data_IF_537710933781
#
_entry.id   IF_537710933781
#
_cell.length_a   1.000
_cell.length_b   1.000
_cell.length_c   1.000
_cell.angle_alpha   90.00
_cell.angle_beta   90.00
_cell.angle_gamma   90.00
#
_symmetry.space_group_name_H-M   'P 1'
#
loop_
_entity.id
_entity.type
_entity.pdbx_description
1 polymer ?
#
# COMPACT_ATOMS: atom_id res chain seq x y z
N UNK A 1 15.13 23.57 11.30
CA UNK A 1 14.43 24.27 11.89
C UNK A 1 12.93 23.64 12.51
N UNK A 2 12.50 23.94 13.51
CA UNK A 2 11.09 23.62 14.07
C UNK A 2 10.02 23.95 13.21
N UNK A 3 9.29 23.27 12.41
CA UNK A 3 7.92 23.61 11.90
C UNK A 3 7.10 23.76 12.98
N UNK A 4 5.77 24.40 12.51
CA UNK A 4 4.54 24.83 12.89
C UNK A 4 3.71 23.29 13.30
N UNK A 5 2.93 22.98 13.86
CA UNK A 5 1.58 21.68 14.07
C UNK A 5 0.81 22.05 13.00
N UNK A 6 0.68 20.74 12.29
CA UNK A 6 -0.41 20.81 11.02
C UNK A 6 -1.89 20.49 12.00
N UNK A 7 -2.85 21.27 11.79
CA UNK A 7 -4.47 21.04 12.18
C UNK A 7 -4.50 20.03 10.93
N UNK A 8 -4.94 18.98 11.25
CA UNK A 8 -5.74 17.63 9.60
C UNK A 8 -6.23 18.22 9.58
N UNK A 9 -7.66 18.43 10.15
CA UNK A 9 -8.85 19.32 9.48
C UNK A 9 -9.36 20.25 8.72
N UNK A 10 -8.30 21.36 9.53
CA UNK A 10 -8.15 22.39 8.35
C UNK A 10 -7.55 21.84 7.44
N UNK A 11 -6.06 21.06 7.58
CA UNK A 11 -5.84 20.75 6.04
C UNK A 11 -6.40 20.45 5.06
N UNK A 12 -7.13 19.27 5.37
CA UNK A 12 -7.99 18.50 4.73
C UNK A 12 -9.00 19.38 4.20
N UNK A 13 -9.89 20.21 4.63
CA UNK A 13 -10.54 21.30 4.03
C UNK A 13 -9.79 22.21 2.78
N UNK A 14 -8.70 22.34 2.76
CA UNK A 14 -7.85 23.17 1.87
C UNK A 14 -7.30 22.04 0.98
N UNK A 15 -6.49 21.10 1.67
CA UNK A 15 -5.63 20.26 0.38
C UNK A 15 -6.48 18.45 0.35
N UNK A 16 -7.72 18.50 0.56
CA UNK A 16 -7.77 17.07 0.24
C UNK A 16 -8.30 16.57 -1.18
N UNK A 17 -8.34 17.73 -2.21
CA UNK A 17 -7.99 17.29 -3.66
C UNK A 17 -6.33 16.99 -3.57
N UNK A 18 -5.16 16.83 -3.14
CA UNK A 18 -4.33 16.51 -3.73
C UNK A 18 -4.29 14.88 -3.18
N UNK A 19 -5.74 14.14 -2.36
CA UNK A 19 -5.44 12.65 -1.84
C UNK A 19 -6.19 11.67 -3.23
N UNK A 20 -6.33 12.67 -4.29
CA UNK A 20 -7.18 11.75 -5.54
C UNK A 20 -6.05 10.91 -6.05
N UNK A 21 -6.72 10.06 -7.09
CA UNK A 21 -6.00 9.42 -8.29
C UNK A 21 -5.23 10.30 -9.10
N UNK A 22 -4.64 10.05 -9.87
CA UNK A 22 -3.53 8.88 -9.87
C UNK A 22 -2.50 9.40 -8.52
N UNK A 23 -2.43 10.31 -7.63
CA UNK A 23 -1.55 10.32 -6.08
C UNK A 23 -1.94 10.83 -5.30
N UNK A 24 -2.55 10.05 -4.88
CA UNK A 24 -3.59 9.60 -3.59
C UNK A 24 -2.77 10.02 -2.25
N UNK A 25 -1.90 10.65 -2.35
CA UNK A 25 -0.72 10.77 -0.82
C UNK A 25 0.17 11.84 -0.97
N UNK A 26 0.19 12.65 0.20
CA UNK A 26 0.84 13.58 0.70
C UNK A 26 1.58 13.45 1.90
N UNK A 27 2.91 13.68 1.43
CA UNK A 27 4.27 13.99 2.14
C UNK A 27 3.97 14.81 3.10
N UNK A 28 3.54 15.03 4.42
CA UNK A 28 4.11 15.97 4.91
C UNK A 28 5.06 16.20 5.94
N UNK A 29 5.72 15.52 6.26
CA UNK A 29 7.13 15.73 6.68
C UNK A 29 8.06 14.14 6.28
N UNK A 30 9.50 14.43 5.75
CA UNK A 30 10.09 13.14 5.31
C UNK A 30 11.76 13.97 6.10
N UNK A 31 12.04 13.05 7.12
CA UNK A 31 12.95 13.24 8.12
C UNK A 31 13.32 11.82 8.66
N UNK A 32 13.60 11.69 9.68
CA UNK A 32 13.86 10.20 10.76
C UNK A 32 12.25 9.34 10.54
N UNK A 33 11.42 10.26 10.33
CA UNK A 33 10.47 9.67 9.79
C UNK A 33 9.71 10.31 8.68
N UNK A 34 8.89 9.51 7.87
CA UNK A 34 7.91 9.89 6.72
C UNK A 34 6.71 9.45 7.32
N UNK A 35 5.92 11.00 7.25
CA UNK A 35 4.65 10.88 7.76
C UNK A 35 3.41 11.61 6.82
N UNK A 36 2.81 10.38 5.77
CA UNK A 36 2.31 10.75 4.73
C UNK A 36 0.67 10.85 5.31
N UNK A 37 0.23 11.86 4.53
CA UNK A 37 -1.64 11.63 4.66
C UNK A 37 -1.74 11.06 3.23
N UNK A 38 -3.41 9.74 3.30
CA UNK A 38 -3.34 9.25 2.19
C UNK A 38 -4.94 9.00 2.18
N UNK A 39 -5.35 9.27 0.83
CA UNK A 39 -6.66 9.50 0.50
C UNK A 39 -7.09 7.80 -0.45
N UNK A 40 -7.83 7.80 -1.03
CA UNK A 40 -8.29 6.95 -2.31
C UNK A 40 -9.04 7.34 -3.00
N UNK A 41 -9.72 6.48 -3.77
CA UNK A 41 -9.02 5.00 -4.46
C UNK A 41 -8.00 4.88 -4.48
N UNK A 42 -7.10 3.39 -4.51
CA UNK A 42 -6.18 3.44 -4.70
C UNK A 42 -6.53 1.58 -4.62
N UNK A 43 -5.76 0.58 -5.19
CA UNK A 43 -5.65 -0.67 -5.26
C UNK A 43 -4.87 -1.07 -6.60
N UNK A 44 -3.86 -1.95 -6.02
CA UNK A 44 -2.60 -2.80 -6.94
C UNK A 44 -2.72 -3.80 -6.51
N UNK A 45 -1.97 -4.85 -7.09
CA UNK A 45 -1.93 -6.30 -7.12
C UNK A 45 -0.53 -6.74 -6.34
N UNK A 46 0.51 -5.38 -6.28
CA UNK A 46 1.85 -6.10 -5.77
C UNK A 46 1.44 -5.84 -3.98
N UNK A 47 2.34 -6.88 -3.29
CA UNK A 47 2.50 -6.63 -1.50
C UNK A 47 3.93 -5.98 -1.84
N UNK A 48 3.90 -5.06 -0.98
CA UNK A 48 5.22 -4.15 -0.07
C UNK A 48 5.75 -5.11 0.67
N UNK A 49 7.31 -5.04 0.80
CA UNK A 49 7.73 -6.11 2.30
C UNK A 49 8.68 -4.58 2.69
N UNK A 50 8.70 -4.03 3.53
CA UNK A 50 9.60 -3.15 4.10
C UNK A 50 10.00 -4.18 5.03
N UNK A 51 11.77 -3.68 5.59
CA UNK A 51 12.20 -4.07 6.69
C UNK A 51 12.19 -3.22 7.82
N UNK A 52 11.44 -2.50 7.67
CA UNK A 52 11.09 -1.74 9.02
C UNK A 52 9.63 -1.74 9.15
N UNK A 53 9.18 -1.83 10.15
CA UNK A 53 7.53 -1.44 10.81
C UNK A 53 7.08 -0.36 9.98
N UNK A 54 5.39 -0.07 9.93
CA UNK A 54 4.52 0.66 9.16
C UNK A 54 3.39 1.22 10.48
N UNK A 55 3.40 2.34 10.62
CA UNK A 55 2.21 2.75 11.44
C UNK A 55 0.79 3.18 10.62
N UNK A 56 0.36 2.39 10.89
CA UNK A 56 -1.40 3.17 10.42
C UNK A 56 -2.14 3.70 11.10
N UNK A 57 -2.87 5.05 10.90
CA UNK A 57 -4.02 5.56 11.63
C UNK A 57 -4.99 5.85 10.69
N UNK A 58 -6.29 5.14 10.39
CA UNK A 58 -7.08 5.85 9.91
C UNK A 58 -8.36 6.86 10.26
N UNK A 59 -8.20 7.85 9.63
CA UNK A 59 -8.78 9.24 10.13
C UNK A 59 -10.18 9.26 9.52
N UNK A 60 -10.51 8.55 8.32
CA UNK A 60 -12.06 8.85 7.87
C UNK A 60 -12.40 7.62 7.06
N UNK A 61 -13.00 6.70 6.70
CA UNK A 61 -13.88 5.33 6.58
C UNK A 61 -12.98 4.55 6.77
N UNK A 62 -13.12 3.53 6.25
CA UNK A 62 -12.25 1.74 6.63
C UNK A 62 -11.26 1.71 5.03
N UNK A 63 -10.12 1.36 5.69
CA UNK A 63 -9.12 0.88 4.07
C UNK A 63 -9.00 -0.52 4.71
N UNK A 64 -8.85 -0.90 3.89
CA UNK A 64 -8.02 -2.70 3.80
C UNK A 64 -6.47 -2.95 3.93
N UNK A 65 -6.14 -3.77 4.57
CA UNK A 65 -4.69 -4.07 4.40
C UNK A 65 -4.77 -5.33 4.44
N UNK A 66 -3.96 -5.94 2.72
CA UNK A 66 -4.01 -7.50 2.92
C UNK A 66 -2.51 -7.65 2.94
N UNK A 67 -2.55 -8.76 4.01
CA UNK A 67 -1.20 -9.10 4.24
C UNK A 67 -0.68 -11.07 4.06
N UNK A 68 0.36 -11.28 3.63
CA UNK A 68 0.78 -12.49 4.32
C UNK A 68 1.49 -12.37 5.65
N UNK A 69 1.13 -13.49 6.56
CA UNK A 69 1.07 -13.57 7.77
C UNK A 69 1.39 -15.55 8.03
N UNK A 70 2.70 -15.41 8.20
CA UNK A 70 2.82 -16.68 8.39
C UNK A 70 2.31 -17.95 7.22
N UNK A 71 2.15 -17.00 6.35
CA UNK A 71 1.89 -17.49 4.40
C UNK A 71 0.51 -17.72 4.55
N UNK A 72 -0.35 -17.19 5.52
CA UNK A 72 -1.22 -17.31 5.21
C UNK A 72 -1.90 -15.47 4.92
N UNK A 73 -2.72 -15.62 3.59
CA UNK A 73 -3.35 -14.60 3.10
C UNK A 73 -4.99 -14.01 4.10
N UNK A 74 -4.78 -12.94 4.40
CA UNK A 74 -5.30 -12.22 5.62
C UNK A 74 -5.74 -10.81 4.97
N UNK A 75 -6.93 -10.49 5.36
CA UNK A 75 -7.83 -8.80 4.75
C UNK A 75 -7.87 -8.24 6.26
N UNK A 76 -7.22 -7.66 6.43
CA UNK A 76 -7.21 -6.52 7.71
C UNK A 76 -8.04 -5.32 7.39
N UNK A 77 -9.12 -5.17 7.72
CA UNK A 77 -9.79 -3.80 7.90
C UNK A 77 -9.33 -2.91 8.83
N UNK A 78 -8.75 -1.82 8.58
CA UNK A 78 -8.65 -0.62 9.17
C UNK A 78 -9.99 0.20 9.52
N UNK A 79 -10.61 -0.02 10.33
CA UNK A 79 -11.75 1.11 10.40
C UNK A 79 -11.27 2.50 10.60
N UNK A 80 -12.26 3.70 10.87
CA UNK A 80 -12.42 4.90 11.33
C UNK A 80 -11.66 4.75 12.42
N UNK A 81 -10.84 5.60 12.91
CA UNK A 81 -10.55 5.47 14.27
C UNK A 81 -9.53 4.77 14.81
N UNK A 82 -9.48 3.67 14.06
CA UNK A 82 -8.19 2.67 14.32
C UNK A 82 -6.86 2.71 14.23
N UNK A 83 -5.94 2.56 15.20
CA UNK A 83 -4.63 2.45 14.65
C UNK A 83 -3.93 1.25 14.56
N UNK A 84 -2.76 0.83 13.42
CA UNK A 84 -2.42 -0.57 13.72
C UNK A 84 -0.88 -0.54 13.35
N UNK A 85 -0.10 -0.75 14.28
CA UNK A 85 1.66 -1.55 14.13
C UNK A 85 1.57 -2.66 12.68
N UNK A 86 1.87 -2.54 11.64
CA UNK A 86 2.14 -3.62 10.71
C UNK A 86 3.88 -3.69 11.48
N UNK A 87 4.40 -5.01 11.44
CA UNK A 87 5.65 -5.55 11.99
C UNK A 87 6.24 -5.45 10.63
N UNK A 88 7.38 -5.37 10.82
CA UNK A 88 8.75 -5.61 9.27
C UNK A 88 8.73 -6.72 8.84
N UNK A 89 8.88 -7.22 7.82
CA UNK A 89 8.87 -7.61 6.87
C UNK A 89 7.97 -8.69 6.43
N UNK A 90 7.18 -8.14 6.56
CA UNK A 90 5.07 -8.72 6.51
C UNK A 90 5.26 -8.42 5.40
N UNK A 91 4.98 -8.87 4.19
CA UNK A 91 4.11 -8.37 3.17
C UNK A 91 2.75 -8.04 3.24
N UNK A 92 2.62 -7.05 2.45
CA UNK A 92 1.36 -6.08 2.64
C UNK A 92 0.69 -5.36 1.56
N UNK A 93 -0.34 -5.44 0.88
CA UNK A 93 -0.91 -4.71 -0.02
C UNK A 93 -1.82 -3.64 0.82
N UNK A 94 -1.47 -2.66 0.57
CA UNK A 94 -3.06 -1.11 1.18
C UNK A 94 -4.03 -1.17 -0.06
N UNK A 95 -5.14 -1.28 0.00
CA UNK A 95 -6.46 -1.29 -0.53
C UNK A 95 -7.13 -0.08 -0.20
N UNK A 96 -6.92 1.48 -0.77
CA UNK A 96 -7.70 2.48 0.26
C UNK A 96 -9.02 2.68 -0.75
N UNK A 97 -10.43 2.91 -0.48
CA UNK A 97 -11.23 3.34 -0.89
C UNK A 97 -11.68 4.61 -1.38
N UNK A 98 -12.60 4.97 -1.82
CA UNK A 98 -13.01 6.70 -2.34
C UNK A 98 -12.99 7.11 -0.94
N UNK A 99 -13.01 8.32 -0.63
CA UNK A 99 -13.37 9.59 0.71
C UNK A 99 -13.15 9.08 1.58
N UNK A 100 -11.84 8.24 1.45
CA UNK A 100 -11.17 8.00 2.60
C UNK A 100 -9.46 8.39 3.29
N UNK A 101 -9.45 8.83 4.26
CA UNK A 101 -8.65 9.16 4.96
C UNK A 101 -7.72 8.41 5.57
N UNK A 102 -6.31 8.38 5.59
CA UNK A 102 -5.37 7.82 6.40
C UNK A 102 -4.02 8.39 6.64
N UNK A 103 -3.52 8.13 7.77
CA UNK A 103 -1.97 8.26 8.35
C UNK A 103 -1.08 7.04 8.29
N UNK A 104 0.00 6.93 7.38
CA UNK A 104 0.66 6.07 7.22
C UNK A 104 2.31 7.15 8.01
N UNK A 105 2.80 6.69 9.08
CA UNK A 105 4.48 6.87 9.56
C UNK A 105 5.20 5.60 8.97
N UNK A 106 6.39 5.70 8.33
CA UNK A 106 7.50 4.81 7.98
C UNK A 106 8.44 5.36 8.76
N UNK A 107 9.69 4.88 9.35
CA UNK A 107 11.18 5.16 9.22
C UNK A 107 11.55 5.00 8.35
N UNK A 108 12.79 6.43 7.99
CA UNK A 108 13.92 6.30 7.45
C UNK A 108 14.53 4.79 7.22
N UNK A 109 14.79 4.19 6.13
CA UNK A 109 15.57 2.76 5.96
C UNK A 109 16.66 3.00 6.51
N UNK A 110 17.18 1.51 7.35
CA UNK A 110 18.51 1.60 7.32
C UNK A 110 19.09 1.69 6.57
N UNK A 111 20.44 1.46 6.78
CA UNK A 111 21.52 1.34 5.64
C UNK A 111 21.72 0.06 5.53
N UNK A 112 21.49 -0.24 3.99
CA UNK A 112 21.53 -1.40 3.37
C UNK A 112 20.26 -1.93 3.36
N UNK A 113 19.27 -2.03 4.21
CA UNK A 113 18.32 -2.24 3.79
C UNK A 113 17.87 -2.47 2.55
N UNK A 114 16.95 -3.50 1.99
CA UNK A 114 16.09 -3.65 0.65
C UNK A 114 14.81 -3.65 0.77
N UNK A 115 13.88 -3.03 0.29
CA UNK A 115 12.50 -3.43 0.35
C UNK A 115 12.35 -3.98 -1.05
N UNK A 116 11.19 -5.03 -0.97
CA UNK A 116 10.50 -5.42 -2.23
C UNK A 116 8.94 -5.17 -2.60
N UNK A 117 8.98 -5.30 -3.60
CA UNK A 117 7.66 -5.40 -4.18
C UNK A 117 7.42 -6.95 -5.16
N UNK A 118 6.40 -7.37 -4.89
CA UNK A 118 6.05 -9.07 -4.38
C UNK A 118 4.39 -9.00 -5.17
N UNK A 119 4.42 -10.00 -6.23
CA UNK A 119 3.00 -10.45 -6.76
C UNK A 119 3.05 -11.94 -6.27
N UNK A 120 1.65 -11.91 -5.93
CA UNK A 120 1.43 -13.78 -6.12
C UNK A 120 0.16 -14.12 -6.98
N UNK A 121 0.31 -15.28 -7.14
CA UNK A 121 -0.93 -15.85 -8.07
C UNK A 121 -2.06 -15.83 -7.32
N UNK A 122 -2.90 -15.18 -8.50
CA UNK A 122 -4.58 -15.26 -7.78
C UNK A 122 -5.39 -16.40 -7.81
N UNK A 123 -4.55 -17.62 -8.50
CA UNK A 123 -5.16 -19.23 -8.37
C UNK A 123 -5.12 -19.29 -6.62
N UNK A 124 -6.36 -19.03 -5.96
CA UNK A 124 -6.29 -19.61 -4.58
C UNK A 124 -6.08 -21.10 -4.12
N UNK A 125 -5.67 -22.54 -5.15
CA UNK A 125 -5.12 -23.46 -4.41
C UNK A 125 -3.68 -23.21 -5.45
N UNK A 126 -3.01 -21.97 -5.78
CA UNK A 126 -1.27 -22.18 -6.14
C UNK A 126 -0.79 -21.17 -4.54
N UNK A 127 -1.20 -19.93 -5.17
CA UNK A 127 -0.70 -18.71 -4.22
C UNK A 127 1.14 -18.46 -4.01
N UNK A 128 1.41 -19.14 -4.99
CA UNK A 128 2.92 -18.54 -5.18
C UNK A 128 3.40 -17.32 -5.55
N UNK A 129 4.90 -17.18 -4.99
CA UNK A 129 5.64 -16.17 -5.86
C UNK A 129 5.26 -15.71 -7.00
N UNK A 130 4.74 -15.08 -8.10
CA UNK A 130 4.53 -14.68 -9.21
C UNK A 130 6.37 -14.05 -9.79
N UNK A 131 6.70 -12.93 -9.29
CA UNK A 131 7.23 -12.46 -9.24
C UNK A 131 7.89 -11.16 -8.08
N UNK A 132 9.14 -11.19 -7.63
CA UNK A 132 9.69 -10.22 -6.34
C UNK A 132 10.63 -9.26 -7.40
N UNK A 133 10.79 -7.77 -6.98
CA UNK A 133 11.78 -6.73 -7.57
C UNK A 133 12.26 -6.37 -5.92
N UNK A 134 13.47 -6.52 -5.78
CA UNK A 134 14.55 -5.67 -4.60
C UNK A 134 14.55 -4.17 -5.09
N UNK A 135 14.89 -3.39 -4.40
CA UNK A 135 15.18 -2.00 -4.77
C UNK A 135 15.73 -1.11 -3.01
N UNK A 136 16.81 -0.19 -3.31
CA UNK A 136 17.70 0.74 -2.02
C UNK A 136 16.03 1.52 -2.48
N UNK A 137 15.61 1.89 -1.48
CA UNK A 137 14.62 3.10 -1.30
C UNK A 137 14.76 4.25 -1.19
N UNK A 138 14.99 5.21 -2.19
CA UNK A 138 15.27 6.78 -1.90
C UNK A 138 14.18 7.39 -2.49
N UNK A 139 13.66 7.04 -2.93
CA UNK A 139 12.45 7.43 -3.43
C UNK A 139 11.03 6.65 -3.64
N UNK A 140 10.21 6.04 -2.70
CA UNK A 140 9.66 4.68 -2.43
C UNK A 140 8.01 5.30 -3.89
N UNK A 141 7.70 6.18 -4.16
CA UNK A 141 6.73 6.90 -5.18
C UNK A 141 7.56 6.58 -6.52
N UNK A 142 8.18 6.89 -7.06
CA UNK A 142 8.76 7.10 -8.18
C UNK A 142 9.66 5.01 -8.52
N UNK A 143 9.95 4.67 -7.35
CA UNK A 143 10.48 3.23 -7.42
C UNK A 143 9.57 2.31 -7.54
N UNK A 144 8.62 2.24 -6.81
CA UNK A 144 7.04 1.43 -7.07
C UNK A 144 6.35 1.87 -8.11
N UNK A 145 6.20 2.94 -8.48
CA UNK A 145 5.94 3.00 -10.01
C UNK A 145 6.50 2.66 -11.08
N UNK A 146 7.70 2.67 -10.94
CA UNK A 146 8.50 1.90 -12.10
C UNK A 146 8.60 0.18 -11.75
N UNK A 147 8.64 -0.23 -10.75
CA UNK A 147 8.64 -1.46 -10.60
C UNK A 147 7.83 -2.46 -10.98
N UNK A 148 6.43 -1.53 -11.17
CA UNK A 148 4.75 -1.67 -11.21
C UNK A 148 4.69 -2.02 -12.94
N UNK A 149 5.11 -1.24 -13.42
CA UNK A 149 5.20 -0.48 -14.87
C UNK A 149 5.97 -1.46 -15.31
N UNK A 150 6.98 -1.78 -15.05
CA UNK A 150 8.26 -3.08 -15.36
C UNK A 150 7.30 -4.20 -15.49
N UNK A 151 6.54 -4.57 -14.63
CA UNK A 151 5.85 -5.98 -14.61
C UNK A 151 4.88 -5.94 -14.66
N UNK A 152 4.15 -4.83 -15.29
CA UNK A 152 2.31 -4.66 -15.90
C UNK A 152 3.18 -4.89 -17.87
N UNK A 153 4.10 -4.22 -17.98
CA UNK A 153 4.87 -4.47 -19.51
C UNK A 153 5.10 -5.69 -19.88
N UNK A 154 5.53 -6.75 -18.88
CA UNK A 154 6.24 -7.91 -18.84
C UNK A 154 5.55 -9.54 -19.04
N UNK A 155 5.04 -9.63 -19.98
CA UNK A 155 4.12 -11.57 -19.13
C UNK A 155 4.79 -12.51 -18.60
N UNK A 156 6.07 -12.57 -19.30
CA UNK A 156 6.98 -13.44 -18.48
C UNK A 156 7.26 -13.39 -17.20
N UNK A 157 7.08 -12.19 -16.69
CA UNK A 157 7.36 -11.81 -15.26
C UNK A 157 5.73 -11.52 -14.78
N UNK A 158 4.78 -11.88 -15.31
CA UNK A 158 3.10 -12.17 -14.21
C UNK A 158 3.05 -13.67 -15.01
N UNK A 159 3.64 -14.48 -15.60
CA UNK A 159 3.25 -15.50 -15.59
C UNK A 159 3.39 -16.38 -14.77
N UNK A 160 2.71 -17.35 -13.61
CA UNK A 160 3.31 -18.12 -12.64
C UNK A 160 4.00 -19.21 -12.72
N UNK A 161 5.52 -19.31 -12.22
CA UNK A 161 6.02 -20.16 -13.16
C UNK A 161 5.45 -21.36 -12.22
N UNK A 162 4.66 -21.68 -11.33
CA UNK A 162 3.60 -22.56 -10.76
C UNK A 162 3.11 -23.38 -11.66
N UNK A 163 2.00 -22.44 -11.71
CA UNK A 163 0.90 -23.04 -12.44
C UNK A 163 0.65 -22.37 -14.06
N UNK A 164 1.20 -21.61 -14.80
CA UNK A 164 1.03 -21.27 -15.95
C UNK A 164 0.24 -19.80 -15.75
N UNK A 165 -0.58 -19.21 -15.29
CA UNK A 165 -1.81 -18.63 -14.70
C UNK A 165 -1.02 -16.88 -14.94
N UNK A 166 -1.71 -16.51 -15.83
CA UNK A 166 -0.92 -14.91 -16.01
C UNK A 166 -1.64 -14.05 -14.64
N UNK A 167 -0.76 -13.61 -13.96
CA UNK A 167 -1.49 -12.65 -12.95
C UNK A 167 -1.59 -11.37 -13.16
N UNK A 168 -3.05 -10.72 -12.95
CA UNK A 168 -3.10 -9.41 -13.30
C UNK A 168 -2.60 -8.41 -12.54
N UNK A 169 -2.17 -6.95 -13.67
CA UNK A 169 -1.38 -5.89 -13.49
C UNK A 169 -1.81 -5.01 -12.78
N UNK A 170 -3.51 -5.31 -12.33
CA UNK A 170 -4.03 -4.28 -11.51
C UNK A 170 -5.41 -5.31 -11.54
N UNK A 171 -5.88 -4.82 -9.92
CA UNK A 171 -7.39 -5.65 -9.72
C UNK A 171 -8.57 -5.61 -10.52
N UNK A 172 -9.19 -6.82 -10.59
CA UNK A 172 -10.54 -6.97 -11.65
C UNK A 172 -11.68 -5.79 -11.15
N UNK A 173 -12.33 -5.10 -11.72
CA UNK A 173 -13.07 -4.25 -11.75
C UNK A 173 -14.00 -5.44 -10.98
N UNK A 174 -14.87 -4.74 -9.38
CA UNK A 174 -15.56 -5.55 -8.97
C UNK A 174 -15.06 -6.65 -7.72
N UNK A 175 -13.40 -6.73 -7.95
CA UNK A 175 -12.86 -7.95 -7.25
C UNK A 175 -12.92 -7.73 -5.69
N UNK A 176 -12.61 -6.42 -5.68
CA UNK A 176 -12.28 -6.11 -4.10
C UNK A 176 -13.73 -5.40 -3.78
N UNK A 177 -14.63 -5.81 -2.45
CA UNK A 177 -15.85 -5.08 -2.07
C UNK A 177 -15.64 -3.91 -1.30
N UNK A 178 -15.93 -3.01 -1.05
CA UNK A 178 -15.44 -1.82 -0.49
C UNK A 178 -16.49 -1.78 0.67
N UNK A 179 -15.73 -2.25 2.28
CA UNK A 179 -16.70 -2.12 3.30
C UNK A 179 -17.46 -0.60 3.83
N UNK A 180 -17.10 0.22 3.24
CA UNK A 180 -17.97 1.44 3.73
C UNK A 180 -19.16 1.68 2.63
N UNK A 181 -19.66 0.71 1.77
CA UNK A 181 -20.40 0.92 0.97
C UNK A 181 -22.11 0.02 1.83
N UNK A 182 -21.57 -1.29 2.97
CA UNK A 182 -22.64 -1.63 3.59
C UNK A 182 -23.08 -0.99 5.04
N UNK A 183 -22.94 0.28 4.59
CA UNK A 183 -23.53 1.02 5.80
C UNK A 183 -24.90 1.10 6.13
N UNK A 184 -25.65 1.05 4.99
CA UNK A 184 -27.33 1.30 5.06
C UNK A 184 -27.89 0.34 6.20
#
# INVERSE_FOLDING_TARGET
MLTPPVNLPKWLEENSHLLQPPINNYCVWNDDFTVMIVGGPNARTDYHINQTPEWFYQHKGVMMLKVVDDGEFRDILIREGDMFLLPADTPHNPVRFADTVGIVLEQRRPAGSIDRLRWYCANAACRSIVHEAGFHCTDLGTQIKAAVNDFRADVDKRTCPACGEVADSAPKPGSIQDPNLDRT
#
